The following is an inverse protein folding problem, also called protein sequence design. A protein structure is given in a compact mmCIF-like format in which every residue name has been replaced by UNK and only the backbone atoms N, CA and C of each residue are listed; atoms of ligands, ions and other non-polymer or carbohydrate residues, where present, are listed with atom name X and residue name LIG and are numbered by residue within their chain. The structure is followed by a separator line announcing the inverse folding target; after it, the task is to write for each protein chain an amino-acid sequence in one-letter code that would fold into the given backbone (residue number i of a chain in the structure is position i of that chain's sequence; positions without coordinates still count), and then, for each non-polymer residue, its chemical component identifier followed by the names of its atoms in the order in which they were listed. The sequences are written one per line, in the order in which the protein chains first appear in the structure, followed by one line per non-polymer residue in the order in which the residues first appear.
data_IF_278574600339
#
_entry.id   IF_278574600339
#
_cell.length_a   1.000
_cell.length_b   1.000
_cell.length_c   1.000
_cell.angle_alpha   90.00
_cell.angle_beta   90.00
_cell.angle_gamma   90.00
#
_symmetry.space_group_name_H-M   'P 1'
#
loop_
_entity.id
_entity.type
_entity.pdbx_description
1 polymer ?
#
# COMPACT_ATOMS: atom_id res chain seq x y z
N UNK A 1 -8.42 14.07 24.11
CA UNK A 1 -8.30 12.74 24.14
C UNK A 1 -6.62 12.22 23.02
N UNK A 2 -5.82 11.86 23.43
CA UNK A 2 -4.30 12.02 22.56
C UNK A 2 -4.16 10.30 22.23
N UNK A 3 -3.11 10.19 21.64
CA UNK A 3 -3.06 9.05 20.93
C UNK A 3 -2.21 8.59 22.32
N UNK A 4 -2.22 7.40 22.86
CA UNK A 4 -2.04 6.96 24.26
C UNK A 4 -2.60 6.85 25.33
N UNK A 5 -3.96 7.47 25.28
CA UNK A 5 -4.71 8.26 26.36
C UNK A 5 -5.99 6.68 26.51
N UNK A 6 -5.68 6.56 27.77
CA UNK A 6 -7.52 5.12 28.11
C UNK A 6 -8.48 6.04 28.60
N UNK A 7 -8.97 5.26 27.03
CA UNK A 7 -10.77 5.08 26.82
C UNK A 7 -11.18 4.21 27.31
N UNK A 8 -12.26 4.27 28.97
CA UNK A 8 -13.19 3.34 29.08
C UNK A 8 -14.35 3.02 28.31
N UNK A 9 -14.53 2.40 27.72
CA UNK A 9 -15.87 1.97 26.73
C UNK A 9 -16.53 0.78 27.39
N UNK A 10 -18.07 1.14 27.25
CA UNK A 10 -19.44 0.02 28.13
C UNK A 10 -19.11 -0.77 26.68
N UNK A 11 -19.40 -1.67 26.76
CA UNK A 11 -19.68 -2.81 25.85
C UNK A 11 -20.42 -3.83 26.67
N UNK A 12 -21.53 -4.43 25.76
CA UNK A 12 -22.34 -5.70 25.78
C UNK A 12 -21.65 -6.89 24.90
N UNK A 13 -21.07 -7.49 25.47
CA UNK A 13 -20.93 -8.57 24.47
C UNK A 13 -21.32 -10.24 25.41
N UNK A 14 -22.03 -10.94 24.38
CA UNK A 14 -22.67 -11.92 24.47
C UNK A 14 -23.39 -11.71 26.09
N UNK A 15 -24.52 -10.83 25.56
CA UNK A 15 -25.61 -10.26 26.59
C UNK A 15 -25.68 -10.00 27.85
N UNK A 16 -24.18 -9.77 28.22
CA UNK A 16 -23.43 -9.14 29.36
C UNK A 16 -22.78 -8.09 29.44
N UNK A 17 -22.95 -6.64 29.85
CA UNK A 17 -22.75 -5.61 30.09
C UNK A 17 -20.67 -5.80 30.80
N UNK A 18 -20.39 -4.91 30.10
CA UNK A 18 -18.89 -4.98 30.79
C UNK A 18 -18.31 -4.03 30.17
N UNK A 19 -17.18 -2.94 31.12
CA UNK A 19 -16.55 -1.67 31.02
C UNK A 19 -15.38 -2.15 30.76
N UNK A 20 -14.54 -1.98 29.82
CA UNK A 20 -13.23 -2.37 29.49
C UNK A 20 -12.56 -1.19 29.63
N UNK A 21 -10.90 -1.00 29.11
CA UNK A 21 -10.21 0.15 29.31
C UNK A 21 -9.47 0.11 28.09
N UNK A 22 -9.52 0.58 27.12
CA UNK A 22 -8.54 0.41 25.56
C UNK A 22 -7.73 1.59 25.66
N UNK A 23 -6.73 1.22 25.26
CA UNK A 23 -5.71 2.65 24.86
C UNK A 23 -5.92 3.00 23.32
N UNK A 24 -5.99 4.03 23.15
CA UNK A 24 -6.67 5.34 22.04
C UNK A 24 -5.31 4.83 21.06
N UNK A 25 -5.57 4.39 19.78
CA UNK A 25 -4.35 4.02 18.66
C UNK A 25 -4.72 5.18 18.02
N UNK A 26 -3.28 5.53 16.96
CA UNK A 26 -3.81 5.88 15.76
C UNK A 26 -4.44 5.03 14.76
N UNK A 27 -4.80 5.45 13.71
CA UNK A 27 -5.74 4.63 12.59
C UNK A 27 -4.20 4.34 11.61
N UNK A 28 -4.71 2.78 11.48
CA UNK A 28 -3.23 2.32 10.72
C UNK A 28 -4.20 1.73 9.50
N UNK A 29 -4.11 2.78 8.56
CA UNK A 29 -4.40 2.92 7.32
C UNK A 29 -3.81 2.40 6.10
N UNK A 30 -3.78 1.48 5.46
CA UNK A 30 -3.22 1.10 4.54
C UNK A 30 -2.54 1.86 3.18
N UNK A 31 -3.27 2.53 3.02
CA UNK A 31 -3.14 4.06 2.00
C UNK A 31 -2.92 4.98 2.92
N UNK A 32 -2.16 5.85 2.87
CA UNK A 32 -1.59 6.92 3.58
C UNK A 32 -2.38 8.02 3.46
N UNK A 33 -3.15 8.82 4.10
CA UNK A 33 -4.23 10.28 3.51
C UNK A 33 -2.94 11.48 3.18
N UNK A 34 -2.21 11.23 4.11
CA UNK A 34 -1.02 12.57 4.00
C UNK A 34 0.42 11.46 4.26
N UNK A 35 0.91 11.16 3.31
CA UNK A 35 2.14 10.94 3.35
C UNK A 35 2.87 11.85 4.52
N UNK A 36 3.67 11.83 5.64
CA UNK A 36 4.98 12.10 6.61
C UNK A 36 5.97 12.07 5.38
N UNK A 37 6.09 11.52 4.41
CA UNK A 37 7.37 11.75 3.46
C UNK A 37 7.26 12.81 2.80
N UNK A 38 8.29 13.58 2.81
CA UNK A 38 8.69 14.80 1.87
C UNK A 38 8.99 14.40 0.42
N UNK A 39 8.78 13.54 -0.05
CA UNK A 39 9.49 12.40 -0.91
C UNK A 39 8.69 11.24 -1.55
N UNK A 40 7.98 10.90 -2.60
CA UNK A 40 7.76 9.93 -3.18
C UNK A 40 8.57 8.87 -3.02
N UNK A 41 8.30 7.60 -2.29
CA UNK A 41 9.35 6.59 -2.78
C UNK A 41 8.71 5.81 -4.11
N UNK A 42 10.45 5.64 -4.92
CA UNK A 42 9.49 4.76 -6.28
C UNK A 42 10.60 3.96 -6.25
N UNK A 43 10.93 2.68 -6.89
CA UNK A 43 11.78 1.31 -7.43
C UNK A 43 11.91 1.78 -8.82
N UNK A 44 12.99 1.60 -9.51
CA UNK A 44 12.80 0.97 -10.90
C UNK A 44 13.96 0.10 -11.09
N UNK A 45 13.25 -0.73 -11.70
CA UNK A 45 13.80 -1.81 -12.19
C UNK A 45 13.90 -2.39 -13.72
N UNK A 46 14.87 -2.18 -14.47
CA UNK A 46 14.54 -3.43 -15.86
C UNK A 46 13.47 -2.06 -16.96
N UNK A 47 12.84 -1.14 -16.49
CA UNK A 47 11.81 -0.28 -17.08
C UNK A 47 10.79 -0.34 -16.17
N UNK A 48 10.64 -1.14 -15.09
CA UNK A 48 9.26 -1.16 -14.24
C UNK A 48 9.39 -0.48 -13.25
N UNK A 49 8.55 0.48 -13.12
CA UNK A 49 8.34 1.92 -11.94
C UNK A 49 7.34 1.39 -11.08
N UNK A 50 8.23 0.73 -10.12
CA UNK A 50 7.35 0.67 -8.89
C UNK A 50 7.07 1.73 -7.36
N UNK A 51 5.80 1.76 -7.35
CA UNK A 51 5.67 2.93 -6.01
C UNK A 51 4.37 2.23 -4.98
N UNK A 52 4.67 2.87 -4.00
CA UNK A 52 3.52 2.87 -2.74
C UNK A 52 2.31 3.65 -2.96
N UNK A 53 1.21 2.99 -2.86
CA UNK A 53 -0.33 3.82 -3.29
C UNK A 53 -0.55 4.56 -2.01
N UNK A 54 -0.55 5.47 -2.20
CA UNK A 54 -1.09 6.71 -1.41
C UNK A 54 -2.18 7.54 -1.71
N UNK A 55 -2.33 8.65 -1.16
CA UNK A 55 -3.88 9.48 -1.53
C UNK A 55 -3.35 10.39 -2.55
N UNK A 56 -1.85 11.06 -2.55
CA UNK A 56 -1.01 11.89 -3.37
C UNK A 56 -1.03 11.17 -4.66
N UNK A 57 -0.65 10.07 -4.21
CA UNK A 57 -0.47 9.39 -5.79
C UNK A 57 -1.58 9.47 -6.69
N UNK A 58 -2.75 9.15 -6.10
CA UNK A 58 -4.40 8.69 -6.65
C UNK A 58 -4.62 10.08 -6.99
N UNK A 59 -4.24 11.48 -5.95
CA UNK A 59 -4.71 12.68 -6.78
C UNK A 59 -3.90 12.92 -8.29
N UNK A 60 -2.51 12.44 -8.37
CA UNK A 60 -1.80 12.86 -8.97
C UNK A 60 -2.11 12.16 -10.26
N UNK A 61 -2.53 10.90 -10.16
CA UNK A 61 -2.39 10.04 -11.55
C UNK A 61 -4.39 10.17 -12.15
N UNK A 62 -5.36 10.20 -11.03
CA UNK A 62 -6.81 10.32 -11.67
C UNK A 62 -7.02 11.85 -11.44
N UNK A 63 -6.29 13.21 -11.10
CA UNK A 63 -6.96 14.13 -10.88
C UNK A 63 -7.69 14.47 -9.73
N UNK A 64 -8.50 15.75 -9.14
CA UNK A 64 -9.23 15.88 -7.62
C UNK A 64 -9.88 15.05 -7.73
N UNK A 65 -11.07 14.35 -8.72
CA UNK A 65 -12.13 13.44 -8.80
C UNK A 65 -11.29 12.02 -9.08
N UNK A 66 -10.53 11.75 -8.17
CA UNK A 66 -9.96 10.39 -8.00
C UNK A 66 -10.57 9.70 -8.06
N UNK A 67 -12.23 9.87 -6.92
CA UNK A 67 -12.97 8.84 -6.07
C UNK A 67 -13.85 8.71 -7.76
N UNK A 68 -13.83 8.97 -8.69
CA UNK A 68 -14.83 8.47 -9.72
C UNK A 68 -13.76 7.91 -10.85
N UNK A 69 -12.72 8.02 -10.94
CA UNK A 69 -11.77 8.08 -12.31
C UNK A 69 -10.79 6.46 -11.59
N UNK A 70 -10.45 6.67 -10.43
CA UNK A 70 -9.40 5.43 -10.30
C UNK A 70 -10.06 3.90 -10.08
N UNK A 71 -9.46 3.03 -10.74
CA UNK A 71 -10.26 1.82 -10.85
C UNK A 71 -10.62 1.45 -9.30
N UNK A 72 -11.53 0.84 -9.47
CA UNK A 72 -12.80 0.48 -8.19
C UNK A 72 -11.77 -0.64 -6.93
N UNK A 73 -10.53 -1.22 -8.15
CA UNK A 73 -9.42 -2.22 -7.07
C UNK A 73 -8.80 -1.11 -6.02
N UNK A 74 -8.64 -0.20 -6.59
CA UNK A 74 -7.64 0.52 -6.17
C UNK A 74 -8.23 1.58 -4.75
N UNK A 75 -9.80 2.03 -4.82
CA UNK A 75 -10.48 2.56 -4.50
C UNK A 75 -11.13 1.96 -2.99
N UNK A 76 -11.41 0.39 -3.05
CA UNK A 76 -11.51 -0.46 -2.34
C UNK A 76 -10.70 -0.50 -1.16
N UNK A 77 -9.22 -0.48 -1.69
CA UNK A 77 -8.18 -0.07 -1.07
C UNK A 77 -7.62 1.18 -0.70
N UNK A 78 -8.25 1.99 -0.73
CA UNK A 78 -8.17 3.12 -0.29
C UNK A 78 -9.30 3.29 0.80
N UNK A 79 -10.53 3.26 0.58
CA UNK A 79 -11.41 3.17 1.60
C UNK A 79 -11.65 2.51 2.69
N UNK A 80 -11.15 1.17 2.34
CA UNK A 80 -11.33 -0.21 3.34
C UNK A 80 -10.32 -0.63 4.06
N UNK A 81 -8.78 -0.23 3.08
CA UNK A 81 -7.64 -0.92 3.36
C UNK A 81 -7.30 -0.92 5.07
N UNK A 82 -7.04 -1.92 5.80
CA UNK A 82 -6.26 -1.70 6.92
C UNK A 82 -4.94 -2.22 6.83
N UNK A 83 -4.38 -1.73 7.79
CA UNK A 83 -2.78 -2.73 7.57
C UNK A 83 -2.94 -4.20 7.88
N UNK A 84 -2.74 -4.71 8.06
CA UNK A 84 -2.54 -6.29 8.72
C UNK A 84 -1.43 -6.02 9.40
N UNK A 85 -0.11 -5.41 8.98
CA UNK A 85 1.09 -5.12 10.41
C UNK A 85 1.55 -4.13 9.57
N UNK A 86 2.22 -3.37 10.96
CA UNK A 86 2.72 -2.14 11.37
C UNK A 86 3.62 -1.43 10.04
N UNK A 87 3.24 -0.74 8.86
CA UNK A 87 3.97 -0.35 7.93
C UNK A 87 3.95 -0.96 6.65
N UNK A 88 2.69 -1.99 6.97
CA UNK A 88 2.42 -2.53 5.58
C UNK A 88 2.31 -1.02 4.18
N UNK A 89 2.58 -1.24 3.67
CA UNK A 89 2.49 -0.72 2.21
C UNK A 89 1.73 -1.73 0.93
N UNK A 90 0.64 -0.97 0.53
CA UNK A 90 0.37 -1.70 -0.96
C UNK A 90 1.23 -0.93 -2.33
N UNK A 91 2.00 -1.86 -2.48
CA UNK A 91 3.04 -1.63 -3.87
C UNK A 91 2.50 -1.79 -5.15
N UNK A 92 2.68 -0.89 -6.33
CA UNK A 92 1.95 -0.80 -7.43
C UNK A 92 2.98 -1.07 -8.55
N UNK A 93 2.85 -1.57 -9.55
CA UNK A 93 3.27 -1.42 -10.70
C UNK A 93 2.61 -0.04 -11.36
N UNK A 94 3.40 1.00 -11.10
CA UNK A 94 2.83 2.07 -11.79
C UNK A 94 2.69 2.51 -13.47
N UNK A 95 3.86 2.23 -13.61
CA UNK A 95 4.19 2.76 -15.34
C UNK A 95 5.43 1.21 -15.70
N UNK A 96 5.20 1.21 -16.88
CA UNK A 96 6.43 0.36 -17.74
C UNK A 96 6.81 1.41 -18.75
N UNK A 97 8.49 1.71 -18.78
CA UNK A 97 9.12 2.52 -19.34
C UNK A 97 9.86 1.65 -20.64
N UNK A 98 9.02 2.18 -21.63
CA UNK A 98 9.38 1.02 -22.92
C UNK A 98 11.35 0.59 -23.05
N UNK A 99 11.31 -0.79 -23.57
CA UNK A 99 12.47 -0.40 -23.51
C UNK A 99 12.61 -2.22 -24.66
N UNK A 100 13.68 -2.78 -24.92
CA UNK A 100 13.64 -4.18 -25.44
C UNK A 100 13.67 -5.16 -24.55
N UNK A 101 13.56 -4.94 -22.91
CA UNK A 101 13.24 -5.69 -21.84
C UNK A 101 12.25 -5.89 -21.52
N UNK A 102 11.22 -4.81 -21.92
CA UNK A 102 9.41 -4.78 -21.45
C UNK A 102 9.12 -5.27 -22.39
N UNK A 103 8.85 -5.40 -23.94
CA UNK A 103 8.97 -6.02 -24.97
C UNK A 103 7.45 -7.02 -24.51
N UNK A 104 5.98 -6.56 -24.76
CA UNK A 104 5.08 -7.13 -23.96
C UNK A 104 3.95 -6.49 -22.34
N UNK A 105 5.54 -6.14 -22.07
CA UNK A 105 4.72 -5.48 -20.24
C UNK A 105 4.47 -3.97 -20.85
N UNK A 106 4.44 -3.37 -21.96
CA UNK A 106 4.41 -1.94 -21.56
C UNK A 106 2.54 -1.24 -21.54
N UNK A 107 1.56 -2.76 -21.63
CA UNK A 107 0.14 -2.34 -21.10
C UNK A 107 -0.09 -2.13 -19.83
N UNK A 108 0.93 -2.87 -18.50
CA UNK A 108 0.51 -2.83 -17.35
C UNK A 108 0.90 -1.40 -17.00
N UNK A 109 -0.18 -0.69 -15.68
CA UNK A 109 -0.36 -0.06 -15.28
C UNK A 109 -1.29 0.31 -14.03
N UNK A 110 -0.58 0.93 -13.14
CA UNK A 110 -1.54 0.82 -11.46
C UNK A 110 -2.14 -1.07 -10.95
N UNK A 111 -0.94 -2.07 -11.18
CA UNK A 111 -1.30 -3.36 -10.88
C UNK A 111 -0.79 -3.48 -9.72
N UNK A 112 -1.28 -4.01 -8.71
CA UNK A 112 -0.48 -4.30 -7.67
C UNK A 112 0.32 -5.71 -7.84
N UNK A 113 1.74 -5.41 -6.97
CA UNK A 113 3.03 -6.55 -6.86
C UNK A 113 2.37 -7.32 -5.71
N UNK A 114 1.64 -8.30 -5.88
CA UNK A 114 1.57 -9.36 -4.30
C UNK A 114 2.35 -10.35 -4.12
N UNK A 115 3.23 -10.74 -4.70
CA UNK A 115 4.66 -11.29 -4.90
C UNK A 115 5.69 -11.50 -5.93
N UNK A 116 7.01 -11.80 -5.32
CA UNK A 116 8.26 -11.55 -6.06
C UNK A 116 9.07 -12.71 -5.82
N UNK A 117 8.94 -13.94 -6.61
CA UNK A 117 9.62 -15.33 -6.68
C UNK A 117 9.04 -16.27 -5.63
N UNK A 118 7.81 -16.11 -5.12
CA UNK A 118 7.14 -16.50 -4.58
C UNK A 118 6.84 -15.54 -3.09
N UNK A 119 8.05 -14.92 -2.52
CA UNK A 119 7.68 -14.05 -1.33
C UNK A 119 6.96 -13.04 -1.59
N UNK A 120 5.46 -12.89 -0.31
CA UNK A 120 5.14 -11.87 -0.61
C UNK A 120 5.39 -11.20 -0.13
N UNK A 121 4.98 -9.39 -0.94
CA UNK A 121 5.83 -7.72 -1.18
C UNK A 121 4.85 -7.43 0.21
N UNK A 122 5.72 -6.73 1.42
CA UNK A 122 5.08 -6.16 2.49
C UNK A 122 5.04 -4.62 2.02
N UNK A 123 6.49 -4.20 1.62
CA UNK A 123 6.72 -2.70 1.46
C UNK A 123 7.33 -2.67 0.35
N UNK A 124 7.72 -1.24 -0.06
CA UNK A 124 8.12 -0.97 -1.33
C UNK A 124 9.69 -1.40 -0.98
N UNK A 125 10.64 -0.86 0.35
CA UNK A 125 11.40 -1.27 0.23
C UNK A 125 11.75 -3.10 0.75
N UNK A 126 11.11 -3.60 1.05
CA UNK A 126 10.82 -5.05 1.07
C UNK A 126 11.13 -5.57 -0.64
N UNK A 127 10.44 -5.05 -1.80
CA UNK A 127 10.99 -4.90 -2.95
C UNK A 127 11.81 -5.10 -3.78
N UNK A 128 12.41 -4.27 -2.89
CA UNK A 128 13.57 -3.59 -3.36
C UNK A 128 14.68 -4.42 -2.51
N UNK A 129 15.32 -5.10 -1.65
CA UNK A 129 15.53 -6.02 -0.92
C UNK A 129 15.54 -7.19 -1.71
N UNK A 130 14.64 -7.64 -2.29
CA UNK A 130 14.02 -9.03 -2.68
C UNK A 130 14.83 -8.61 -4.43
N UNK A 131 14.71 -7.67 -5.27
CA UNK A 131 15.12 -7.94 -6.04
C UNK A 131 16.75 -7.71 -6.52
N UNK A 132 17.41 -6.89 -5.39
CA UNK A 132 19.03 -7.28 -4.75
C UNK A 132 19.22 -8.48 -4.42
N UNK A 133 18.65 -8.62 -3.78
CA UNK A 133 19.20 -10.46 -3.37
C UNK A 133 18.75 -11.44 -4.28
N UNK A 134 18.27 -11.41 -5.89
CA UNK A 134 18.01 -12.20 -6.36
C UNK A 134 18.69 -12.95 -7.17
N UNK A 135 19.11 -14.51 -6.88
CA UNK A 135 20.47 -15.05 -8.11
C UNK A 135 19.48 -15.60 -8.81
N UNK A 136 18.25 -15.56 -9.35
CA UNK A 136 17.51 -16.44 -9.98
C UNK A 136 17.64 -15.84 -11.61
N UNK A 137 17.99 -17.12 -12.50
CA UNK A 137 17.78 -16.48 -13.54
C UNK A 137 16.45 -16.05 -14.11
N UNK A 138 15.19 -16.17 -13.50
CA UNK A 138 13.83 -15.47 -13.90
C UNK A 138 13.11 -14.74 -12.51
N UNK A 139 12.60 -13.19 -12.96
CA UNK A 139 11.37 -12.94 -12.29
C UNK A 139 10.65 -13.43 -12.05
N UNK A 140 9.61 -14.30 -11.25
CA UNK A 140 8.25 -14.66 -11.29
C UNK A 140 7.08 -14.19 -9.87
#
# INVERSE_FOLDING_TARGET
MFVGDRCSVKLLRQNRERRESFSVGKLNLLVPANSDLRRPQYLIVGGLVFVPLSEPFLKSEYGEDFESRAPVRLLDKWQHGFQSFPGEQFVLLSHVLAHDVTVGYEHLHNVQVQQFNGASVKTLKHLAELVENSTEEYWR
#
